data_IF_164874056891
#
_entry.id   IF_164874056891
#
_cell.length_a   1.000
_cell.length_b   1.000
_cell.length_c   1.000
_cell.angle_alpha   90.00
_cell.angle_beta   90.00
_cell.angle_gamma   90.00
#
_symmetry.space_group_name_H-M   'P 1'
#
loop_
_entity.id
_entity.type
_entity.pdbx_description
1 polymer ?
#
# COMPACT_ATOMS: atom_id res chain seq x y z
N UNK A 1 78.55 63.74 -35.76
CA UNK A 1 77.02 64.11 -35.82
C UNK A 1 76.31 62.87 -36.34
N UNK A 2 77.45 61.92 -36.96
CA UNK A 2 76.70 60.51 -37.30
C UNK A 2 76.26 60.05 -36.44
N UNK A 3 76.93 59.77 -35.17
CA UNK A 3 76.49 58.87 -34.23
C UNK A 3 74.98 59.11 -33.69
N UNK A 4 74.80 60.28 -33.68
CA UNK A 4 72.70 61.10 -33.16
C UNK A 4 72.05 60.46 -33.96
N UNK A 5 72.36 60.42 -34.75
CA UNK A 5 71.34 59.94 -36.30
C UNK A 5 70.81 58.19 -36.31
N UNK A 6 72.20 57.39 -36.24
CA UNK A 6 72.00 56.02 -36.24
C UNK A 6 71.21 55.69 -34.89
N UNK A 7 71.40 56.32 -33.61
CA UNK A 7 70.73 55.85 -32.48
C UNK A 7 69.13 56.39 -32.19
N UNK A 8 68.66 57.21 -33.34
CA UNK A 8 67.07 57.92 -33.51
C UNK A 8 66.88 56.81 -34.68
N UNK A 9 67.50 56.35 -35.66
CA UNK A 9 67.04 55.37 -36.37
C UNK A 9 66.76 53.96 -35.42
N UNK A 10 67.91 53.00 -35.02
CA UNK A 10 67.78 52.23 -33.78
C UNK A 10 66.88 52.41 -32.85
N UNK A 11 66.06 53.32 -32.39
CA UNK A 11 64.85 53.81 -31.40
C UNK A 11 63.84 53.64 -32.28
N UNK A 12 63.91 54.29 -33.64
CA UNK A 12 62.79 54.27 -34.24
C UNK A 12 62.46 53.15 -35.07
N UNK A 13 63.00 51.86 -35.04
CA UNK A 13 62.85 50.53 -35.43
C UNK A 13 62.46 49.86 -34.14
N UNK A 14 62.79 50.28 -33.15
CA UNK A 14 62.77 49.50 -31.83
C UNK A 14 61.32 49.85 -31.88
N UNK A 15 61.06 50.89 -31.86
CA UNK A 15 59.41 51.41 -31.38
C UNK A 15 58.44 51.21 -32.49
N UNK A 16 59.08 50.78 -33.49
CA UNK A 16 58.04 50.46 -34.93
C UNK A 16 57.61 48.79 -34.65
N UNK A 17 58.50 48.22 -34.12
CA UNK A 17 58.87 46.65 -34.01
C UNK A 17 57.68 46.53 -32.68
N UNK A 18 57.68 47.43 -31.62
CA UNK A 18 57.19 47.30 -30.50
C UNK A 18 55.78 47.67 -30.78
N UNK A 19 55.51 48.59 -31.25
CA UNK A 19 54.13 48.66 -31.72
C UNK A 19 53.32 47.74 -32.16
N UNK A 20 54.20 46.98 -33.51
CA UNK A 20 53.90 46.12 -34.64
C UNK A 20 53.73 45.04 -33.78
N UNK A 21 54.58 44.52 -32.57
CA UNK A 21 54.06 43.62 -31.63
C UNK A 21 53.28 43.88 -31.20
N UNK A 22 52.86 44.86 -30.71
CA UNK A 22 51.36 45.09 -29.25
C UNK A 22 49.95 44.66 -30.67
N UNK A 23 50.28 45.17 -31.87
CA UNK A 23 49.21 44.73 -32.66
C UNK A 23 49.01 43.21 -32.99
N UNK A 24 49.93 42.04 -32.85
CA UNK A 24 50.21 40.41 -32.84
C UNK A 24 49.08 40.33 -31.74
N UNK A 25 47.73 40.19 -31.35
CA UNK A 25 46.70 39.61 -30.78
C UNK A 25 46.83 38.00 -31.09
N UNK A 26 47.38 37.35 -30.07
CA UNK A 26 47.31 35.56 -30.48
C UNK A 26 46.08 35.24 -29.70
N UNK A 27 44.89 35.24 -30.54
CA UNK A 27 43.46 34.82 -30.08
C UNK A 27 43.88 33.27 -30.16
N UNK A 28 44.41 32.63 -30.11
CA UNK A 28 44.38 31.06 -30.71
C UNK A 28 43.67 30.27 -29.29
N UNK A 29 44.53 30.72 -28.26
CA UNK A 29 44.24 30.09 -26.65
C UNK A 29 42.95 30.49 -26.64
N UNK A 30 42.08 31.59 -26.59
CA UNK A 30 40.78 31.81 -26.11
C UNK A 30 39.93 30.65 -27.12
N UNK A 31 40.69 30.98 -28.55
CA UNK A 31 39.87 30.27 -29.27
C UNK A 31 39.42 28.41 -29.01
N UNK A 32 40.63 28.41 -28.51
CA UNK A 32 40.50 26.81 -28.24
C UNK A 32 40.01 26.79 -27.01
N UNK A 33 39.88 27.65 -25.78
CA UNK A 33 39.25 27.50 -24.55
C UNK A 33 37.55 27.61 -25.00
N UNK A 34 37.59 28.03 -26.35
CA UNK A 34 36.21 28.54 -26.35
C UNK A 34 35.41 27.51 -26.65
N UNK A 35 36.24 26.71 -27.60
CA UNK A 35 35.81 25.54 -28.59
C UNK A 35 36.26 24.44 -27.32
N UNK A 36 36.86 24.21 -26.72
CA UNK A 36 36.67 23.36 -25.64
C UNK A 36 35.15 23.10 -24.93
N UNK A 37 34.65 24.55 -24.37
CA UNK A 37 33.51 24.93 -23.34
C UNK A 37 31.88 23.91 -24.46
N UNK A 38 32.58 24.49 -25.82
CA UNK A 38 31.22 23.88 -26.69
C UNK A 38 31.28 22.61 -26.69
N UNK A 39 32.17 22.02 -26.67
CA UNK A 39 32.21 20.75 -26.95
C UNK A 39 31.63 19.92 -26.00
N UNK A 40 32.62 20.53 -24.35
CA UNK A 40 31.69 20.30 -23.64
C UNK A 40 30.05 20.21 -22.95
N UNK A 41 29.51 21.57 -23.70
CA UNK A 41 28.41 21.71 -23.72
C UNK A 41 27.64 20.76 -24.34
N UNK A 42 28.15 20.66 -25.63
CA UNK A 42 27.73 19.70 -26.62
C UNK A 42 27.24 17.82 -26.13
N UNK A 43 28.37 17.57 -25.40
CA UNK A 43 28.78 16.40 -24.86
C UNK A 43 27.87 16.57 -23.32
N UNK A 44 27.43 17.55 -22.84
CA UNK A 44 26.33 17.58 -21.83
C UNK A 44 24.94 17.28 -21.75
N UNK A 45 24.89 18.19 -23.02
CA UNK A 45 23.17 18.21 -23.89
C UNK A 45 23.22 16.84 -24.25
N UNK A 46 23.77 15.80 -25.02
CA UNK A 46 23.59 14.68 -25.51
C UNK A 46 23.51 13.78 -24.20
N UNK A 47 24.45 13.81 -23.11
CA UNK A 47 24.04 13.05 -22.24
C UNK A 47 22.67 13.26 -21.68
N UNK A 48 22.60 14.50 -21.28
CA UNK A 48 20.94 14.81 -20.35
C UNK A 48 19.94 14.58 -21.50
N UNK A 49 20.18 14.70 -22.83
CA UNK A 49 18.95 13.28 -23.37
C UNK A 49 18.97 12.52 -23.63
N UNK A 50 19.79 11.56 -23.45
CA UNK A 50 19.77 9.81 -23.06
C UNK A 50 19.25 9.64 -21.68
N UNK A 51 19.27 10.53 -20.57
CA UNK A 51 19.02 10.42 -19.26
C UNK A 51 17.38 10.62 -19.48
N UNK A 52 16.72 11.61 -20.39
CA UNK A 52 15.59 12.01 -20.43
C UNK A 52 15.22 11.23 -21.24
N UNK A 53 15.59 9.85 -21.68
CA UNK A 53 14.84 9.43 -22.74
C UNK A 53 14.57 7.86 -21.75
N UNK A 54 15.95 7.42 -20.84
CA UNK A 54 15.70 6.73 -19.78
C UNK A 54 14.48 6.94 -19.08
N UNK A 55 14.41 7.96 -17.96
CA UNK A 55 13.58 8.58 -17.47
C UNK A 55 11.94 8.20 -18.44
N UNK A 56 11.50 8.58 -19.24
CA UNK A 56 10.47 8.33 -19.98
C UNK A 56 9.98 7.20 -20.19
N UNK A 57 11.72 6.09 -20.97
CA UNK A 57 10.82 4.70 -21.26
C UNK A 57 10.38 4.23 -19.41
N UNK A 58 11.40 4.31 -18.57
CA UNK A 58 11.77 4.24 -16.97
C UNK A 58 9.62 4.32 -16.24
N UNK A 59 9.36 5.70 -16.78
CA UNK A 59 7.99 6.47 -16.36
C UNK A 59 6.81 5.48 -17.49
N UNK A 60 6.72 5.39 -18.49
CA UNK A 60 6.15 4.68 -19.36
C UNK A 60 6.11 2.89 -18.91
N UNK A 61 6.86 2.38 -18.47
CA UNK A 61 6.89 1.37 -17.70
C UNK A 61 6.06 0.93 -16.56
N UNK A 62 6.02 2.14 -15.43
CA UNK A 62 5.62 2.50 -14.20
C UNK A 62 4.29 2.66 -14.70
N UNK A 63 3.98 3.41 -15.31
CA UNK A 63 2.35 3.63 -15.92
C UNK A 63 1.54 2.85 -16.76
N UNK A 64 2.39 2.21 -17.28
CA UNK A 64 1.90 1.20 -18.78
C UNK A 64 1.51 -0.07 -18.09
N UNK A 65 2.30 -0.37 -17.06
CA UNK A 65 2.39 -1.75 -17.06
C UNK A 65 2.72 -2.18 -14.82
N UNK A 66 3.31 -1.31 -14.19
CA UNK A 66 3.50 -1.81 -13.08
C UNK A 66 2.26 -1.66 -12.23
N UNK A 67 1.85 0.16 -12.36
CA UNK A 67 0.80 0.48 -11.49
C UNK A 67 -0.67 -0.55 -11.80
N UNK A 68 -0.85 -0.70 -13.25
CA UNK A 68 -2.09 -1.45 -13.94
C UNK A 68 -1.60 -2.89 -12.93
N UNK A 69 -0.68 -3.17 -12.56
CA UNK A 69 -0.45 -4.93 -12.13
C UNK A 69 -0.57 -4.67 -10.43
N UNK A 70 -0.19 -3.91 -10.06
CA UNK A 70 -0.54 -3.80 -8.44
C UNK A 70 -1.64 -3.31 -7.70
N UNK A 71 -2.99 -2.62 -9.03
CA UNK A 71 -4.14 -2.38 -8.71
C UNK A 71 -4.97 -3.45 -8.85
N UNK A 72 -4.53 -4.51 -10.07
CA UNK A 72 -4.66 -5.40 -10.42
C UNK A 72 -4.65 -6.81 -9.16
N UNK A 73 -3.54 -6.82 -8.22
CA UNK A 73 -3.25 -7.48 -7.37
C UNK A 73 -3.80 -7.03 -5.82
N UNK A 74 -4.29 -5.76 -5.90
CA UNK A 74 -4.92 -4.78 -4.69
C UNK A 74 -6.55 -5.26 -4.97
N UNK A 75 -7.57 -5.21 -5.98
CA UNK A 75 -8.17 -6.03 -6.22
C UNK A 75 -8.24 -7.44 -5.93
N UNK A 76 -7.59 -8.26 -6.20
CA UNK A 76 -7.67 -9.40 -5.63
C UNK A 76 -7.18 -9.99 -4.23
N UNK A 77 -6.68 -8.91 -3.49
CA UNK A 77 -6.26 -8.95 -1.97
C UNK A 77 -7.31 -8.44 -1.40
N UNK A 78 -8.27 -7.52 -1.74
CA UNK A 78 -9.40 -7.01 -1.45
C UNK A 78 -10.48 -7.96 -1.49
N UNK A 79 -10.78 -8.77 -2.48
CA UNK A 79 -11.83 -9.55 -2.76
C UNK A 79 -11.22 -10.89 -2.04
N UNK A 80 -10.32 -11.37 -1.22
CA UNK A 80 -10.10 -12.38 -0.44
C UNK A 80 -10.25 -11.40 0.99
N UNK A 81 -9.84 -10.35 1.38
CA UNK A 81 -10.57 -10.03 2.45
C UNK A 81 -11.68 -10.05 2.58
N UNK A 82 -12.76 -9.75 1.67
CA UNK A 82 -14.06 -9.58 1.54
C UNK A 82 -14.49 -11.30 1.75
N UNK A 83 -13.85 -12.36 1.44
CA UNK A 83 -14.15 -13.85 2.06
C UNK A 83 -14.18 -14.19 3.44
N UNK A 84 -12.98 -13.50 3.70
CA UNK A 84 -12.33 -13.41 5.28
C UNK A 84 -13.65 -13.38 5.73
N UNK A 85 -14.18 -11.94 5.81
CA UNK A 85 -15.11 -11.11 6.61
C UNK A 85 -16.34 -12.10 6.66
N UNK A 86 -16.65 -12.32 5.52
CA UNK A 86 -18.11 -13.52 5.18
C UNK A 86 -17.90 -14.57 5.71
N UNK A 87 -16.63 -15.01 6.03
CA UNK A 87 -16.29 -16.64 7.10
C UNK A 87 -16.14 -16.45 8.23
N UNK A 88 -15.76 -15.04 8.99
CA UNK A 88 -15.96 -14.53 9.92
C UNK A 88 -17.69 -14.34 10.35
N UNK A 89 -18.38 -13.49 9.47
CA UNK A 89 -19.89 -12.99 10.12
C UNK A 89 -20.60 -15.03 10.16
N UNK A 90 -19.91 -15.72 9.30
CA UNK A 90 -20.34 -16.73 9.69
C UNK A 90 -20.03 -17.88 10.60
N UNK A 91 -18.71 -17.49 10.89
CA UNK A 91 -18.65 -18.16 12.27
C UNK A 91 -19.57 -17.84 13.59
N UNK A 92 -19.56 -16.35 13.33
CA UNK A 92 -20.16 -15.46 14.68
C UNK A 92 -21.03 -16.19 14.30
N UNK A 93 -22.34 -16.41 13.74
CA UNK A 93 -23.90 -16.70 13.34
C UNK A 93 -23.51 -18.52 13.86
N UNK A 94 -23.20 -19.80 13.45
CA UNK A 94 -22.62 -20.33 14.16
C UNK A 94 -22.60 -20.88 15.61
N UNK A 95 -21.62 -19.81 16.15
CA UNK A 95 -21.07 -19.52 17.59
C UNK A 95 -22.72 -19.55 18.42
N UNK A 96 -23.20 -18.25 17.74
CA UNK A 96 -24.36 -17.98 18.62
C UNK A 96 -25.25 -18.86 18.73
N UNK A 97 -25.44 -19.80 17.41
CA UNK A 97 -26.85 -21.23 17.58
C UNK A 97 -26.38 -22.10 18.04
N UNK A 98 -24.85 -22.47 18.51
CA UNK A 98 -24.02 -23.36 19.27
C UNK A 98 -24.53 -22.68 20.47
N UNK A 99 -24.28 -21.98 21.00
CA UNK A 99 -24.44 -21.27 22.39
C UNK A 99 -25.97 -21.38 22.75
N UNK A 100 -26.59 -21.02 21.84
CA UNK A 100 -28.42 -21.20 22.34
C UNK A 100 -28.83 -22.70 22.62
N UNK A 101 -28.15 -23.77 21.64
CA UNK A 101 -28.33 -24.85 21.95
C UNK A 101 -27.95 -25.35 22.93
N UNK A 102 -26.13 -24.91 23.29
CA UNK A 102 -25.94 -25.55 24.55
C UNK A 102 -27.03 -24.94 26.02
N UNK A 103 -27.15 -23.86 26.10
CA UNK A 103 -28.22 -22.91 27.21
C UNK A 103 -29.55 -23.49 27.39
N UNK A 104 -30.46 -24.42 26.17
CA UNK A 104 -31.37 -24.83 26.22
C UNK A 104 -31.43 -26.20 26.36
N UNK A 105 -30.34 -26.85 26.05
CA UNK A 105 -29.53 -28.38 26.79
C UNK A 105 -29.28 -28.31 28.28
N UNK A 106 -28.45 -27.28 28.90
CA UNK A 106 -28.04 -26.87 29.91
C UNK A 106 -29.34 -27.18 30.99
N UNK A 107 -30.60 -26.17 30.84
CA UNK A 107 -31.95 -26.30 30.92
C UNK A 107 -32.43 -27.26 31.29
N UNK A 108 -32.78 -28.07 30.02
CA UNK A 108 -32.69 -29.60 30.19
C UNK A 108 -31.86 -30.49 31.20
N UNK A 109 -31.07 -30.54 31.32
CA UNK A 109 -30.08 -31.76 32.40
C UNK A 109 -30.28 -30.97 33.44
N UNK A 110 -30.34 -29.89 33.87
CA UNK A 110 -30.71 -29.08 35.29
C UNK A 110 -32.14 -29.71 35.71
N UNK A 111 -32.82 -29.29 34.53
CA UNK A 111 -34.55 -30.23 35.10
C UNK A 111 -34.26 -31.70 35.44
N UNK A 112 -33.57 -32.54 34.37
CA UNK A 112 -33.84 -33.85 34.95
C UNK A 112 -33.19 -34.12 36.25
N UNK A 113 -31.65 -33.32 36.53
CA UNK A 113 -30.76 -33.65 37.82
C UNK A 113 -31.80 -33.59 38.96
N UNK A 114 -32.47 -32.39 39.09
CA UNK A 114 -33.67 -32.16 39.62
C UNK A 114 -34.59 -33.22 40.03
N UNK A 115 -34.86 -33.92 39.10
CA UNK A 115 -36.63 -34.75 39.36
C UNK A 115 -35.80 -36.00 39.55
N UNK A 116 -34.27 -36.37 39.30
CA UNK A 116 -34.21 -37.51 39.72
C UNK A 116 -33.27 -37.64 41.50
N UNK A 117 -32.97 -36.09 41.54
CA UNK A 117 -33.57 -35.90 43.05
C UNK A 117 -34.24 -36.09 43.86
N UNK A 118 -35.88 -35.74 43.73
CA UNK A 118 -36.98 -36.14 44.17
C UNK A 118 -37.37 -37.23 44.17
N UNK A 119 -36.70 -38.20 43.38
CA UNK A 119 -36.71 -39.81 43.84
C UNK A 119 -36.29 -40.31 44.72
N UNK A 120 -35.18 -39.66 45.53
CA UNK A 120 -34.77 -40.29 46.13
C UNK A 120 -35.28 -39.91 47.59
N UNK A 121 -36.29 -38.69 48.02
CA UNK A 121 -36.78 -38.41 49.22
C UNK A 121 -38.04 -38.61 49.38
N UNK A 122 -38.43 -39.94 49.28
CA UNK A 122 -39.24 -40.85 49.81
C UNK A 122 -39.23 -40.85 51.54
N UNK A 123 -39.73 -39.73 52.17
CA UNK A 123 -40.15 -39.67 53.52
C UNK A 123 -41.33 -39.85 53.77
N UNK A 124 -41.89 -40.86 54.66
CA UNK A 124 -43.60 -40.31 54.64
C UNK A 124 -43.53 -39.39 56.03
N UNK A 125 -44.93 -38.57 55.54
CA UNK A 125 -45.10 -37.75 56.60
C UNK A 125 -44.86 -36.24 56.58
N UNK A 126 -45.44 -35.66 56.29
CA UNK A 126 -46.51 -34.65 56.41
C UNK A 126 -47.04 -33.52 55.61
N UNK A 127 -48.29 -32.89 55.26
CA UNK A 127 -48.99 -32.47 55.04
C UNK A 127 -49.33 -31.38 53.83
N UNK A 128 -50.10 -31.00 52.67
CA UNK A 128 -50.13 -30.35 51.68
C UNK A 128 -49.75 -29.54 51.59
N UNK A 129 -48.68 -28.80 51.54
CA UNK A 129 -48.01 -27.88 50.55
C UNK A 129 -48.19 -27.97 49.07
N UNK A 130 -48.66 -26.46 48.25
CA UNK A 130 -48.69 -26.93 46.31
C UNK A 130 -47.59 -27.24 46.20
N UNK A 131 -47.10 -27.96 45.60
CA UNK A 131 -45.92 -28.26 45.35
C UNK A 131 -45.38 -26.72 44.01
N UNK A 132 -44.33 -26.16 44.16
CA UNK A 132 -44.14 -25.41 43.00
C UNK A 132 -44.28 -25.69 41.47
N UNK A 133 -45.23 -25.37 40.94
CA UNK A 133 -45.42 -26.28 39.64
C UNK A 133 -44.48 -25.80 38.55
N UNK A 134 -43.24 -27.35 38.37
CA UNK A 134 -42.08 -26.76 37.66
C UNK A 134 -43.24 -27.78 36.77
N UNK A 135 -43.27 -26.72 35.71
CA UNK A 135 -44.13 -27.05 34.39
C UNK A 135 -42.81 -27.89 33.92
N UNK A 136 -42.97 -29.15 33.10
CA UNK A 136 -42.05 -30.18 32.80
C UNK A 136 -41.78 -28.91 31.35
N UNK A 137 -40.18 -28.61 30.66
CA UNK A 137 -39.77 -27.89 30.14
C UNK A 137 -40.24 -28.37 28.54
N UNK A 138 -41.17 -27.44 27.93
CA UNK A 138 -42.24 -27.99 26.65
C UNK A 138 -40.36 -27.77 25.41
N UNK A 139 -40.26 -28.91 25.03
CA UNK A 139 -39.29 -28.68 24.12
C UNK A 139 -39.47 -27.80 22.98
N UNK A 140 -39.20 -26.47 22.64
CA UNK A 140 -39.03 -26.03 21.10
C UNK A 140 -37.85 -26.13 20.57
N UNK A 141 -37.80 -26.66 18.98
CA UNK A 141 -36.58 -26.66 18.52
C UNK A 141 -36.06 -25.43 18.58
N UNK A 142 -35.10 -25.47 18.46
CA UNK A 142 -33.59 -23.87 18.54
C UNK A 142 -33.52 -23.77 17.32
N UNK A 143 -33.75 -22.76 16.48
CA UNK A 143 -33.57 -22.44 15.40
C UNK A 143 -32.36 -22.00 15.25
N UNK A 144 -31.81 -22.92 14.84
CA UNK A 144 -29.98 -23.60 13.78
C UNK A 144 -30.05 -22.11 12.95
N UNK A 145 -29.18 -22.23 12.44
CA UNK A 145 -28.50 -21.14 11.47
C UNK A 145 -28.53 -22.07 10.33
N UNK A 146 -29.21 -21.78 9.16
CA UNK A 146 -28.66 -22.92 8.10
C UNK A 146 -27.88 -22.43 6.56
N UNK A 147 -26.67 -23.16 6.34
CA UNK A 147 -25.42 -22.81 5.62
C UNK A 147 -25.93 -22.44 4.33
N UNK A 148 -27.26 -22.85 3.66
CA UNK A 148 -27.99 -22.07 2.40
C UNK A 148 -27.58 -20.02 2.82
N UNK A 149 -28.16 -20.07 4.05
CA UNK A 149 -28.36 -18.26 4.11
C UNK A 149 -26.97 -17.66 4.51
N UNK A 150 -26.70 -19.03 5.23
CA UNK A 150 -25.02 -18.47 5.49
C UNK A 150 -24.19 -17.38 4.65
N UNK A 151 -24.46 -17.69 3.41
CA UNK A 151 -22.85 -17.16 1.93
C UNK A 151 -24.15 -15.84 1.20
N UNK A 152 -25.73 -16.27 1.86
CA UNK A 152 -26.26 -15.25 0.63
C UNK A 152 -26.13 -14.01 1.46
N UNK A 153 -25.72 -13.49 2.47
CA UNK A 153 -25.90 -11.55 2.89
C UNK A 153 -24.44 -11.39 1.96
N UNK A 154 -25.10 -10.95 1.06
CA UNK A 154 -24.20 -10.21 0.14
C UNK A 154 -24.36 -10.07 -1.92
N UNK A 155 -26.06 -10.28 -1.69
CA UNK A 155 -26.37 -9.45 -3.08
C UNK A 155 -27.11 -8.06 -2.71
N UNK A 156 -26.01 -7.11 -3.64
CA UNK A 156 -26.28 -6.08 -3.66
C UNK A 156 -26.87 -4.79 -2.66
N UNK A 157 -25.91 -4.12 -2.56
CA UNK A 157 -26.13 -2.34 -1.92
C UNK A 157 -25.36 -1.47 -2.84
N UNK A 158 -25.27 -2.01 -4.05
CA UNK A 158 -25.39 -0.54 -5.06
C UNK A 158 -26.02 0.08 -5.72
N UNK A 159 -26.38 1.46 -4.90
CA UNK A 159 -27.58 2.13 -5.08
C UNK A 159 -27.06 3.94 -4.83
N UNK A 160 -27.29 4.32 -6.32
CA UNK A 160 -26.68 5.74 -6.15
C UNK A 160 -25.40 6.31 -6.00
#
# INVERSE_FOLDING_TARGET
MQNNETRKEDLLKELASDYANYLVVDSSTEWSKLQSVIENLASNVDEFSSLLESINVDTSLCVDSLLPHIVAHFEHVKKTFHQIDKLETAVKVVEKSVTAMEAELSTAETYLESESMFKTVFKPFLKPANPPSSVPPVYKPVNIFKTETLWETGSDTTTG
#
